data_IF_524424229007
#
_entry.id   IF_524424229007
#
_cell.length_a   1.000
_cell.length_b   1.000
_cell.length_c   1.000
_cell.angle_alpha   90.00
_cell.angle_beta   90.00
_cell.angle_gamma   90.00
#
_symmetry.space_group_name_H-M   'P 1'
#
loop_
_entity.id
_entity.type
_entity.pdbx_description
1 polymer ?
#
# COMPACT_ATOMS: atom_id res chain seq x y z
N UNK A 1 -10.21 9.42 24.20
CA UNK A 1 -10.18 9.42 23.10
C UNK A 1 -8.92 9.70 22.14
N UNK A 2 -7.46 10.34 22.71
CA UNK A 2 -6.26 10.68 22.06
C UNK A 2 -5.82 9.24 21.59
N UNK A 3 -6.03 8.24 23.03
CA UNK A 3 -5.23 7.22 23.02
C UNK A 3 -5.44 6.38 21.76
N UNK A 4 -6.92 6.24 22.15
CA UNK A 4 -7.40 5.43 20.85
C UNK A 4 -6.92 5.81 19.16
N UNK A 5 -6.88 6.82 19.13
CA UNK A 5 -7.03 7.75 17.72
C UNK A 5 -4.83 7.69 17.28
N UNK A 6 -4.42 7.57 18.51
CA UNK A 6 -2.74 7.24 18.41
C UNK A 6 -2.71 5.51 18.60
N UNK A 7 -3.36 4.94 18.84
CA UNK A 7 -2.87 3.32 18.72
C UNK A 7 -3.49 3.07 17.12
N UNK A 8 -4.46 3.82 16.93
CA UNK A 8 -5.36 3.40 15.16
C UNK A 8 -4.69 4.07 14.36
N UNK A 9 -3.56 5.46 14.61
CA UNK A 9 -2.64 6.05 13.64
C UNK A 9 -1.34 4.56 13.67
N UNK A 10 -0.71 4.67 14.41
CA UNK A 10 0.25 3.49 14.77
C UNK A 10 0.00 2.31 13.71
N UNK A 11 -1.08 1.69 13.74
CA UNK A 11 -1.44 0.94 13.24
C UNK A 11 -2.00 0.85 11.75
N UNK A 12 -2.10 1.79 10.96
CA UNK A 12 -2.55 2.40 9.77
C UNK A 12 -1.20 2.64 9.11
N UNK A 13 -0.46 3.70 10.08
CA UNK A 13 1.30 3.42 9.54
C UNK A 13 2.03 2.84 9.38
N UNK A 14 1.69 1.12 10.61
CA UNK A 14 2.70 -0.02 10.17
C UNK A 14 1.89 -0.46 9.15
N UNK A 15 0.14 -0.72 8.74
CA UNK A 15 -0.13 -1.53 7.50
C UNK A 15 -0.11 -1.36 6.38
N UNK A 16 -0.26 0.53 6.19
CA UNK A 16 0.60 1.46 4.96
C UNK A 16 2.05 0.81 4.55
N UNK A 17 2.59 0.50 5.27
CA UNK A 17 4.38 0.50 4.84
C UNK A 17 4.16 -0.93 4.63
N UNK A 18 3.86 -1.34 5.39
CA UNK A 18 3.79 -3.28 5.05
C UNK A 18 3.17 -3.58 4.12
N UNK A 19 1.60 -3.10 3.21
CA UNK A 19 1.11 -3.01 2.52
C UNK A 19 2.15 -2.20 1.07
N UNK A 20 2.44 -1.26 1.00
CA UNK A 20 3.35 -0.74 0.31
C UNK A 20 4.43 -1.80 -0.10
N UNK A 21 5.46 -2.21 0.50
CA UNK A 21 6.30 -3.24 0.42
C UNK A 21 5.56 -4.46 -0.41
N UNK A 22 4.63 -5.08 -0.07
CA UNK A 22 4.19 -6.13 -0.61
C UNK A 22 3.71 -6.36 -2.17
N UNK A 23 2.78 -4.67 -2.31
CA UNK A 23 2.56 -4.49 -3.48
C UNK A 23 3.90 -3.76 -4.39
N UNK A 24 4.90 -3.42 -3.90
CA UNK A 24 6.14 -3.13 -4.74
C UNK A 24 6.79 -4.39 -5.08
N UNK A 25 6.87 -5.28 -4.15
CA UNK A 25 7.19 -6.97 -4.56
C UNK A 25 6.50 -7.75 -5.39
N UNK A 26 5.28 -7.19 -5.53
CA UNK A 26 4.52 -7.68 -6.33
C UNK A 26 4.66 -7.69 -7.90
N UNK A 27 4.83 -5.77 -7.72
CA UNK A 27 5.34 -5.45 -9.37
C UNK A 27 6.25 -5.53 -9.73
N UNK A 28 7.42 -5.92 -8.96
CA UNK A 28 8.90 -6.61 -9.22
C UNK A 28 8.64 -8.01 -9.38
N UNK A 29 7.89 -8.86 -8.90
CA UNK A 29 7.71 -10.13 -9.43
C UNK A 29 6.85 -10.39 -10.65
N UNK A 30 6.08 -9.26 -10.96
CA UNK A 30 5.63 -9.26 -12.14
C UNK A 30 6.06 -8.80 -13.21
N UNK A 31 7.34 -8.16 -13.12
CA UNK A 31 8.56 -7.42 -14.20
C UNK A 31 9.41 -8.64 -14.32
N UNK A 32 9.85 -9.55 -13.39
CA UNK A 32 10.80 -10.61 -13.46
C UNK A 32 10.47 -11.93 -14.20
N UNK A 33 8.99 -12.31 -13.46
CA UNK A 33 8.42 -13.09 -13.74
C UNK A 33 7.67 -13.28 -15.22
N UNK A 34 7.73 -13.65 -16.56
CA UNK A 34 6.56 -14.06 -17.47
C UNK A 34 6.03 -14.82 -17.52
N UNK A 35 5.98 -16.19 -16.29
CA UNK A 35 5.62 -17.25 -16.68
C UNK A 35 3.65 -17.04 -16.01
N UNK A 36 2.65 -17.29 -17.17
CA UNK A 36 1.63 -16.98 -16.36
C UNK A 36 0.94 -17.99 -15.31
N UNK A 37 1.59 -18.84 -14.79
CA UNK A 37 1.28 -19.91 -14.51
C UNK A 37 2.11 -20.16 -12.70
N UNK A 38 2.67 -18.97 -12.53
CA UNK A 38 3.61 -18.62 -11.64
C UNK A 38 2.99 -18.91 -9.78
N UNK A 39 2.85 -19.75 -9.32
CA UNK A 39 2.29 -19.47 -7.68
C UNK A 39 2.82 -18.52 -6.88
N UNK A 40 3.54 -17.48 -7.36
CA UNK A 40 4.04 -16.74 -6.84
C UNK A 40 3.61 -15.48 -6.93
N UNK A 41 3.00 -15.29 -8.16
CA UNK A 41 2.43 -14.25 -9.14
C UNK A 41 0.78 -14.24 -8.44
N UNK A 42 0.08 -15.11 -8.17
CA UNK A 42 -0.90 -15.75 -7.82
C UNK A 42 -1.23 -15.44 -6.33
N UNK A 43 0.27 -15.39 -5.56
CA UNK A 43 -0.18 -15.20 -3.82
C UNK A 43 0.19 -14.00 -3.72
N UNK A 44 1.07 -13.28 -4.79
CA UNK A 44 0.76 -12.01 -4.85
C UNK A 44 -0.31 -11.03 -5.12
N UNK A 45 -0.97 -11.59 -6.07
CA UNK A 45 -2.23 -11.08 -6.95
C UNK A 45 -3.61 -11.82 -5.73
N UNK A 46 -3.36 -12.41 -4.74
CA UNK A 46 -4.67 -12.63 -3.60
C UNK A 46 -4.06 -11.54 -2.68
N UNK A 47 -2.91 -11.32 -2.24
CA UNK A 47 -3.04 -10.32 -1.03
C UNK A 47 -2.98 -8.73 -1.81
N UNK A 48 -2.93 -8.72 -2.67
CA UNK A 48 -2.93 -7.21 -3.12
C UNK A 48 -3.73 -6.85 -3.82
N UNK A 49 -4.94 -7.69 -3.96
CA UNK A 49 -5.92 -7.58 -5.08
C UNK A 49 -7.07 -6.77 -4.12
N UNK A 50 -7.21 -6.94 -2.96
CA UNK A 50 -7.91 -5.96 -2.14
C UNK A 50 -7.38 -4.19 -2.00
N UNK A 51 -6.43 -4.25 -2.25
CA UNK A 51 -5.41 -3.43 -1.70
C UNK A 51 -6.03 -1.83 -3.47
N UNK A 52 -5.73 -3.27 -4.32
CA UNK A 52 -5.61 -2.65 -5.63
C UNK A 52 -7.07 -2.03 -6.26
N UNK A 53 -8.31 -3.11 -5.88
CA UNK A 53 -9.91 -2.65 -6.26
C UNK A 53 -10.36 -1.66 -6.26
N UNK A 54 -10.19 -0.96 -4.78
CA UNK A 54 -10.73 0.27 -4.75
C UNK A 54 -10.00 1.32 -5.77
N UNK A 55 -8.87 1.31 -5.71
CA UNK A 55 -8.23 1.97 -6.87
C UNK A 55 -8.62 2.09 -8.93
N UNK A 56 -9.07 0.55 -8.88
CA UNK A 56 -9.47 0.31 -9.89
C UNK A 56 -11.07 0.74 -10.07
N UNK A 57 -11.83 0.83 -9.02
CA UNK A 57 -12.74 0.71 -9.32
C UNK A 57 -13.19 2.63 -9.54
N UNK A 58 -12.20 3.60 -9.46
CA UNK A 58 -12.14 4.82 -9.52
C UNK A 58 -11.00 5.19 -10.64
N UNK A 59 -10.58 4.31 -11.03
CA UNK A 59 -9.94 4.43 -12.36
C UNK A 59 -10.27 4.53 -13.99
N UNK A 60 -10.63 5.33 -14.15
CA UNK A 60 -11.11 5.35 -16.22
C UNK A 60 -11.38 3.69 -16.45
N UNK A 61 -12.13 3.28 -17.46
CA UNK A 61 -12.12 2.24 -18.28
C UNK A 61 -11.38 2.01 -18.96
N UNK A 62 -9.67 0.69 -19.23
CA UNK A 62 -8.96 0.18 -19.67
C UNK A 62 -8.02 0.92 -19.48
N UNK A 63 -7.48 1.44 -18.31
CA UNK A 63 -6.55 1.36 -17.47
C UNK A 63 -5.88 0.42 -16.82
N UNK A 64 -4.48 0.33 -17.37
CA UNK A 64 -3.59 -0.62 -17.40
C UNK A 64 -3.44 -1.50 -15.89
N UNK A 65 -3.50 -2.79 -16.02
CA UNK A 65 -2.96 -3.11 -14.49
C UNK A 65 -1.80 -2.28 -13.89
N UNK A 66 -1.18 -2.59 -14.61
CA UNK A 66 0.54 -2.09 -13.91
C UNK A 66 0.33 -0.45 -13.36
N UNK A 67 -0.70 0.69 -14.55
CA UNK A 67 -0.92 2.21 -13.53
C UNK A 67 -1.58 2.01 -12.95
N UNK A 68 -2.55 0.63 -12.40
CA UNK A 68 -3.30 0.81 -11.43
C UNK A 68 -2.76 0.30 -9.95
N UNK A 69 -1.46 -0.59 -10.19
CA UNK A 69 -0.75 -1.12 -9.25
C UNK A 69 0.01 0.15 -8.69
N UNK A 70 0.64 1.11 -9.18
CA UNK A 70 1.51 2.23 -9.06
C UNK A 70 0.62 3.02 -8.96
N UNK A 71 -0.25 3.38 -9.03
CA UNK A 71 -1.23 4.26 -8.11
C UNK A 71 -1.85 3.83 -6.90
N UNK A 72 -1.80 2.37 -6.89
CA UNK A 72 -2.22 2.46 -5.56
C UNK A 72 -0.99 2.51 -4.63
N UNK A 73 0.35 2.02 -4.67
CA UNK A 73 1.49 2.34 -4.31
C UNK A 73 1.66 3.88 -4.02
N UNK A 74 1.73 4.45 -4.76
CA UNK A 74 1.94 5.93 -4.93
C UNK A 74 0.95 6.56 -3.59
N UNK A 75 -0.44 5.98 -3.39
CA UNK A 75 -1.87 5.87 -2.74
C UNK A 75 -1.10 5.35 -1.03
N UNK A 76 -0.71 4.26 -0.85
CA UNK A 76 -0.04 3.48 0.11
C UNK A 76 0.58 4.85 0.99
N UNK A 77 2.10 5.29 -0.10
CA UNK A 77 3.31 5.62 0.81
C UNK A 77 2.85 6.85 1.03
N UNK A 78 1.62 7.67 0.22
CA UNK A 78 0.93 8.66 1.00
C UNK A 78 0.54 8.88 2.01
N UNK A 79 -0.67 7.84 2.40
CA UNK A 79 -0.95 7.82 3.82
C UNK A 79 0.11 7.00 4.54
N UNK A 80 1.27 6.62 4.14
CA UNK A 80 2.02 6.17 5.05
C UNK A 80 2.90 7.64 5.84
N UNK A 81 3.60 8.39 4.92
CA UNK A 81 4.23 9.40 5.40
C UNK A 81 3.08 11.02 5.82
N UNK A 82 1.48 10.52 5.45
CA UNK A 82 0.90 11.28 6.36
C UNK A 82 0.50 11.16 7.39
N UNK A 83 0.61 9.73 7.68
CA UNK A 83 0.48 9.25 9.24
C UNK A 83 1.85 9.28 10.13
N UNK A 84 2.57 9.18 9.42
CA UNK A 84 3.66 9.66 10.21
C UNK A 84 4.06 10.65 10.66
N UNK A 85 3.70 11.86 9.66
CA UNK A 85 3.74 13.21 10.17
C UNK A 85 2.69 13.56 11.31
N UNK A 86 1.45 12.96 11.60
CA UNK A 86 0.39 13.23 12.01
C UNK A 86 0.91 12.51 13.69
N UNK A 87 1.37 11.19 13.64
CA UNK A 87 2.42 10.61 14.36
C UNK A 87 2.94 11.42 15.60
N UNK A 88 3.71 12.30 14.63
CA UNK A 88 5.07 13.50 14.83
C UNK A 88 4.63 14.45 15.54
N UNK A 89 3.29 15.09 14.79
CA UNK A 89 2.71 15.73 15.32
C UNK A 89 1.81 16.22 16.75
N UNK A 90 1.05 14.50 17.00
CA UNK A 90 0.32 14.30 17.98
C UNK A 90 1.29 13.40 19.59
N UNK A 91 2.66 13.26 18.79
CA UNK A 91 3.60 12.48 20.07
C UNK A 91 4.65 13.43 20.85
N UNK A 92 5.11 14.61 20.33
CA UNK A 92 5.97 15.66 20.66
C UNK A 92 7.14 15.06 21.19
N UNK A 93 7.81 13.88 19.89
CA UNK A 93 8.80 13.56 19.96
C UNK A 93 9.74 13.86 18.61
N UNK A 94 10.89 14.78 18.38
CA UNK A 94 11.64 14.81 17.61
C UNK A 94 11.98 13.38 17.10
N UNK A 95 12.06 12.66 16.20
CA UNK A 95 12.69 11.59 15.79
C UNK A 95 13.61 12.30 13.91
N UNK A 96 14.64 12.33 14.76
CA UNK A 96 16.02 12.51 14.12
C UNK A 96 16.56 11.25 13.65
#
# INVERSE_FOLDING_TARGET
>A
MHELIYRLLVLVWFLSYMAAIYLALHMIVARVIRAPDSRLLWFFSVITGPLTRPVRAWAPPGTSEARVRLITLIALVAVWLGTRVLLGTMGGLDIG
#
